data_IF_356574212156
#
_entry.id   IF_356574212156
#
_cell.length_a   1.000
_cell.length_b   1.000
_cell.length_c   1.000
_cell.angle_alpha   90.00
_cell.angle_beta   90.00
_cell.angle_gamma   90.00
#
_symmetry.space_group_name_H-M   'P 1'
#
loop_
_entity.id
_entity.type
_entity.pdbx_description
1 polymer ?
#
# COMPACT_ATOMS: atom_id res chain seq x y z
N UNK A 1 -31.47 5.67 39.20
CA UNK A 1 -31.37 6.85 38.46
C UNK A 1 -29.90 6.39 38.09
N UNK A 2 -29.98 6.90 36.55
CA UNK A 2 -29.54 6.29 35.71
C UNK A 2 -28.24 6.11 35.31
N UNK A 3 -27.32 5.10 35.15
CA UNK A 3 -26.10 5.24 34.56
C UNK A 3 -25.45 6.22 33.24
N UNK A 4 -26.85 6.11 32.61
CA UNK A 4 -26.90 7.51 31.29
C UNK A 4 -26.18 8.88 31.95
N UNK A 5 -26.62 9.23 33.11
CA UNK A 5 -26.35 10.79 33.58
C UNK A 5 -25.13 11.32 33.81
N UNK A 6 -23.84 9.71 34.14
CA UNK A 6 -22.75 9.95 34.70
C UNK A 6 -21.92 9.52 33.53
N UNK A 7 -21.92 8.97 32.10
CA UNK A 7 -21.02 9.10 31.14
C UNK A 7 -21.87 9.51 30.22
N UNK A 8 -22.07 10.54 29.70
CA UNK A 8 -22.75 11.21 28.34
C UNK A 8 -21.79 10.50 27.25
N UNK A 9 -21.07 10.83 27.03
CA UNK A 9 -20.05 10.29 26.05
C UNK A 9 -19.73 8.82 25.63
N UNK A 10 -20.35 7.92 26.86
CA UNK A 10 -20.27 6.63 26.81
C UNK A 10 -21.83 5.87 26.38
N UNK A 11 -22.57 6.51 26.86
CA UNK A 11 -23.92 6.62 26.35
C UNK A 11 -23.99 6.84 25.07
N UNK A 12 -23.31 8.08 24.38
CA UNK A 12 -23.06 8.45 23.00
C UNK A 12 -22.58 7.35 22.22
N UNK A 13 -21.61 6.85 22.38
CA UNK A 13 -20.57 5.80 21.83
C UNK A 13 -21.46 4.39 21.54
N UNK A 14 -22.30 3.79 22.50
CA UNK A 14 -22.87 3.18 22.99
C UNK A 14 -24.19 2.88 21.36
N UNK A 15 -24.76 4.34 21.87
CA UNK A 15 -26.06 4.64 20.71
C UNK A 15 -25.90 4.48 19.31
N UNK A 16 -24.53 5.12 19.03
CA UNK A 16 -23.82 5.23 17.67
C UNK A 16 -23.56 4.14 16.77
N UNK A 17 -22.96 3.04 17.70
CA UNK A 17 -22.70 1.72 17.67
C UNK A 17 -23.91 0.91 17.18
N UNK A 18 -25.20 0.90 17.66
CA UNK A 18 -26.14 0.52 17.88
C UNK A 18 -26.92 0.85 17.16
N UNK A 19 -27.00 1.77 16.48
CA UNK A 19 -27.80 2.57 14.78
C UNK A 19 -26.89 2.07 14.33
N UNK A 20 -25.48 2.29 13.26
CA UNK A 20 -24.76 1.89 12.30
C UNK A 20 -25.00 -0.05 12.34
N UNK A 21 -25.62 -0.94 13.05
CA UNK A 21 -25.58 -2.09 13.31
C UNK A 21 -26.90 -2.75 12.31
N UNK A 22 -27.89 -1.38 13.03
CA UNK A 22 -29.21 -1.51 12.41
C UNK A 22 -29.41 -0.57 10.83
N UNK A 23 -28.38 -0.43 10.88
CA UNK A 23 -28.34 0.09 9.02
C UNK A 23 -27.97 -0.87 8.05
N UNK A 24 -26.97 -1.93 8.73
CA UNK A 24 -26.63 -3.18 7.90
C UNK A 24 -27.36 -4.04 7.92
N UNK A 25 -28.55 -4.45 8.26
CA UNK A 25 -29.09 -5.36 8.73
C UNK A 25 -30.33 -4.79 7.34
N UNK A 26 -30.65 -3.70 7.54
CA UNK A 26 -31.82 -3.06 6.47
C UNK A 26 -31.12 -3.35 5.20
N UNK A 27 -29.98 -3.32 4.55
CA UNK A 27 -29.45 -2.73 3.62
C UNK A 27 -29.19 -4.05 2.88
N UNK A 28 -28.71 -5.81 3.41
CA UNK A 28 -29.51 -6.73 2.43
C UNK A 28 -28.08 -7.33 1.69
N UNK A 29 -27.03 -7.11 1.84
CA UNK A 29 -25.49 -7.43 1.72
C UNK A 29 -25.68 -8.86 1.50
N UNK A 30 -26.61 -9.94 0.63
CA UNK A 30 -26.20 -10.84 0.40
C UNK A 30 -24.93 -11.76 0.43
N UNK A 31 -24.45 -12.38 1.29
CA UNK A 31 -22.97 -12.72 1.59
C UNK A 31 -23.35 -14.43 1.17
N UNK A 32 -22.50 -14.55 0.04
CA UNK A 32 -22.04 -16.18 -0.62
C UNK A 32 -21.72 -16.90 0.66
N UNK A 33 -21.80 -18.04 0.94
CA UNK A 33 -21.78 -18.71 2.19
C UNK A 33 -20.71 -19.10 2.86
N UNK A 34 -21.44 -18.39 4.30
CA UNK A 34 -20.46 -18.87 5.22
C UNK A 34 -21.33 -19.17 6.09
N UNK A 35 -21.06 -20.55 6.31
CA UNK A 35 -22.04 -21.34 7.59
C UNK A 35 -21.44 -20.60 8.88
N UNK A 36 -22.05 -19.90 9.54
CA UNK A 36 -22.19 -19.73 10.83
C UNK A 36 -21.57 -18.86 11.93
N UNK A 37 -21.29 -17.59 11.63
CA UNK A 37 -21.08 -16.11 12.24
C UNK A 37 -21.44 -16.22 13.74
N UNK A 38 -20.65 -17.32 14.66
CA UNK A 38 -20.80 -17.19 15.96
C UNK A 38 -19.50 -16.86 16.39
N UNK A 39 -19.28 -15.80 16.61
CA UNK A 39 -18.00 -15.60 17.20
C UNK A 39 -17.65 -13.82 17.23
N UNK A 40 -17.90 -13.18 18.46
CA UNK A 40 -18.33 -12.02 18.83
C UNK A 40 -16.84 -11.55 18.45
N UNK A 41 -15.26 -11.92 17.96
CA UNK A 41 -13.99 -11.53 17.92
C UNK A 41 -13.97 -10.98 16.81
N UNK A 42 -14.36 -10.60 15.70
CA UNK A 42 -13.40 -9.67 14.72
C UNK A 42 -14.83 -8.68 14.34
N UNK A 43 -14.87 -7.35 14.54
CA UNK A 43 -15.51 -6.10 13.94
C UNK A 43 -15.49 -6.30 12.19
N UNK A 44 -15.95 -5.68 11.44
CA UNK A 44 -16.30 -5.90 9.42
C UNK A 44 -15.14 -5.07 9.27
N UNK A 45 -14.95 -4.42 10.21
CA UNK A 45 -13.28 -3.53 9.79
C UNK A 45 -12.23 -4.10 9.47
N UNK A 46 -12.25 -5.25 9.99
CA UNK A 46 -10.73 -6.17 10.54
C UNK A 46 -10.69 -7.19 9.18
N UNK A 47 -11.97 -7.43 8.56
CA UNK A 47 -11.79 -7.92 7.52
C UNK A 47 -11.70 -7.39 6.41
N UNK A 48 -11.49 -6.24 5.93
CA UNK A 48 -11.23 -5.16 5.19
C UNK A 48 -9.70 -5.29 5.22
N UNK A 49 -9.51 -5.48 6.80
CA UNK A 49 -7.83 -5.35 6.31
C UNK A 49 -7.41 -6.99 6.02
N UNK A 50 -7.98 -7.86 6.37
CA UNK A 50 -7.52 -9.24 5.71
C UNK A 50 -8.07 -9.33 4.42
N UNK A 51 -8.09 -8.64 3.95
CA UNK A 51 -9.07 -9.03 2.07
C UNK A 51 -8.01 -8.27 1.72
N UNK A 52 -7.26 -6.65 2.25
CA UNK A 52 -5.83 -6.29 1.88
C UNK A 52 -4.79 -6.72 1.84
N UNK A 53 -5.15 -7.42 2.69
CA UNK A 53 -3.50 -8.80 3.13
C UNK A 53 -3.13 -9.89 2.33
N UNK A 54 -4.50 -10.13 1.72
CA UNK A 54 -4.73 -11.51 0.33
C UNK A 54 -4.36 -11.02 -0.83
N UNK A 55 -4.54 -9.42 -1.44
CA UNK A 55 -3.89 -8.66 -2.42
C UNK A 55 -5.87 -8.59 -3.27
N UNK A 56 -6.88 -8.62 -2.44
CA UNK A 56 -8.18 -8.71 -2.52
C UNK A 56 -8.76 -7.33 -2.14
N UNK A 57 -8.79 -6.32 -3.47
CA UNK A 57 -9.31 -5.37 -2.87
C UNK A 57 -11.01 -4.70 -3.69
N UNK A 58 -11.64 -3.47 -2.17
CA UNK A 58 -12.79 -3.38 -2.44
C UNK A 58 -13.25 -3.30 -3.90
N UNK A 59 -12.42 -2.35 -4.40
CA UNK A 59 -12.59 -1.86 -5.95
C UNK A 59 -12.26 -2.36 -7.16
N UNK A 60 -11.97 -3.40 -7.22
CA UNK A 60 -11.31 -4.09 -8.45
C UNK A 60 -12.71 -4.79 -9.08
N UNK A 61 -12.57 -4.04 -9.94
CA UNK A 61 -13.11 -4.58 -11.76
C UNK A 61 -12.92 -5.87 -11.57
N UNK A 62 -13.86 -6.99 -11.44
CA UNK A 62 -13.59 -8.41 -11.73
C UNK A 62 -12.96 -8.80 -13.19
N UNK A 63 -13.64 -7.69 -14.19
CA UNK A 63 -13.63 -7.78 -15.58
C UNK A 63 -11.81 -7.72 -16.02
N UNK A 64 -11.10 -6.35 -15.31
CA UNK A 64 -9.61 -6.43 -15.48
C UNK A 64 -8.71 -7.50 -15.18
N UNK A 65 -9.01 -7.95 -14.04
CA UNK A 65 -8.01 -9.16 -13.33
C UNK A 65 -8.02 -10.53 -14.53
N UNK A 66 -8.56 -10.57 -15.09
CA UNK A 66 -9.09 -12.04 -16.14
C UNK A 66 -7.43 -12.05 -17.35
N UNK A 67 -7.64 -10.47 -17.45
CA UNK A 67 -6.64 -10.28 -18.68
C UNK A 67 -4.89 -10.05 -17.98
N UNK A 68 -5.15 -9.84 -16.93
CA UNK A 68 -3.75 -9.61 -16.22
C UNK A 68 -3.05 -10.61 -15.78
N UNK A 69 -4.38 -11.10 -15.16
CA UNK A 69 -3.55 -13.12 -14.55
C UNK A 69 -3.24 -14.16 -16.26
N UNK A 70 -4.40 -14.01 -17.28
CA UNK A 70 -3.88 -14.40 -18.23
C UNK A 70 -2.57 -14.30 -19.13
N UNK A 71 -2.27 -13.09 -19.00
CA UNK A 71 -0.97 -12.30 -19.65
C UNK A 71 0.14 -12.48 -18.78
N UNK A 72 0.04 -13.01 -17.63
CA UNK A 72 1.35 -13.00 -16.85
C UNK A 72 1.67 -14.92 -16.92
N UNK A 73 0.37 -15.46 -16.93
CA UNK A 73 0.87 -16.83 -17.15
C UNK A 73 1.17 -17.42 -18.73
N UNK A 74 0.75 -16.30 -19.40
CA UNK A 74 0.88 -16.75 -20.72
C UNK A 74 2.90 -16.32 -21.29
N UNK A 75 3.25 -15.41 -20.77
CA UNK A 75 4.44 -15.18 -20.62
C UNK A 75 5.28 -15.80 -19.87
N UNK A 76 5.01 -16.77 -19.19
CA UNK A 76 5.73 -17.94 -18.53
C UNK A 76 6.39 -19.32 -19.14
N UNK A 77 5.30 -19.88 -19.66
CA UNK A 77 5.57 -20.96 -20.64
C UNK A 77 5.85 -20.28 -21.97
N UNK A 78 6.53 -19.48 -22.17
CA UNK A 78 6.83 -18.90 -23.67
C UNK A 78 8.43 -18.71 -23.43
N UNK A 79 9.39 -19.34 -22.59
CA UNK A 79 11.02 -19.15 -22.74
C UNK A 79 11.40 -20.68 -22.93
N UNK A 80 10.69 -21.56 -22.81
CA UNK A 80 10.91 -22.83 -23.11
C UNK A 80 10.45 -23.59 -23.87
N UNK A 81 10.38 -23.20 -25.59
CA UNK A 81 10.60 -24.16 -26.30
C UNK A 81 10.73 -23.45 -27.59
N UNK A 82 11.88 -23.12 -28.47
CA UNK A 82 12.55 -22.80 -29.70
C UNK A 82 13.93 -23.40 -30.09
N UNK A 83 14.03 -24.26 -30.14
CA UNK A 83 15.06 -24.79 -31.39
C UNK A 83 14.49 -25.94 -32.05
N UNK A 84 14.62 -25.84 -33.38
CA UNK A 84 15.00 -25.97 -34.71
C UNK A 84 13.18 -26.53 -35.17
N UNK A 85 13.00 -25.35 -36.62
CA UNK A 85 12.66 -26.61 -38.32
C UNK A 85 11.76 -25.75 -38.22
N UNK A 86 11.89 -25.05 -39.29
CA UNK A 86 11.08 -24.81 -41.14
C UNK A 86 10.37 -26.32 -41.31
N UNK A 87 9.27 -25.72 -41.55
CA UNK A 87 8.67 -25.80 -43.29
C UNK A 87 6.89 -25.87 -43.10
N UNK A 88 6.31 -24.54 -43.87
CA UNK A 88 5.55 -24.71 -45.34
C UNK A 88 4.14 -25.23 -44.83
N UNK A 89 3.25 -24.49 -45.29
CA UNK A 89 1.83 -24.24 -46.01
C UNK A 89 0.32 -25.36 -45.77
N UNK A 90 -0.60 -24.35 -45.66
CA UNK A 90 -1.47 -24.76 -46.22
C UNK A 90 -2.79 -25.13 -45.71
N UNK A 91 -4.08 -24.60 -45.46
CA UNK A 91 -5.61 -24.97 -46.02
C UNK A 91 -6.64 -25.63 -44.94
N UNK A 92 -7.21 -24.92 -44.43
CA UNK A 92 -8.76 -25.25 -44.81
C UNK A 92 -9.86 -26.22 -44.57
N UNK A 93 -10.68 -25.91 -43.35
CA UNK A 93 -11.71 -26.64 -43.52
C UNK A 93 -13.05 -27.31 -42.05
N UNK A 94 -13.84 -26.51 -42.49
CA UNK A 94 -14.53 -27.18 -41.20
C UNK A 94 -15.16 -28.46 -40.80
N UNK A 95 -15.92 -28.90 -39.39
CA UNK A 95 -17.27 -29.03 -39.04
C UNK A 95 -16.96 -30.31 -38.63
N UNK A 96 -17.74 -30.43 -37.47
CA UNK A 96 -18.46 -31.33 -37.26
C UNK A 96 -18.29 -32.54 -36.36
N UNK A 97 -18.74 -33.37 -35.21
CA UNK A 97 -19.79 -34.04 -34.99
C UNK A 97 -19.51 -35.26 -34.33
N UNK A 98 -20.06 -35.28 -33.15
CA UNK A 98 -20.98 -36.90 -33.01
C UNK A 98 -20.44 -38.06 -32.02
N UNK A 99 -21.35 -38.17 -30.86
CA UNK A 99 -21.20 -38.97 -29.66
C UNK A 99 -21.15 -40.08 -30.27
N UNK A 100 -21.17 -41.38 -30.08
CA UNK A 100 -21.41 -42.66 -29.14
C UNK A 100 -20.96 -43.12 -28.28
N UNK A 101 -22.14 -43.68 -26.78
CA UNK A 101 -21.75 -44.28 -25.36
C UNK A 101 -21.75 -45.31 -25.80
N UNK A 102 -21.61 -46.49 -25.07
CA UNK A 102 -22.32 -47.44 -24.44
C UNK A 102 -21.44 -48.92 -24.43
N UNK A 103 -21.75 -49.48 -23.15
CA UNK A 103 -21.48 -51.18 -22.77
C UNK A 103 -20.30 -51.24 -22.28
N UNK A 104 -20.77 -52.50 -21.17
CA UNK A 104 -21.37 -52.93 -20.30
C UNK A 104 -20.55 -53.58 -19.23
N UNK A 105 -21.22 -53.63 -17.80
CA UNK A 105 -21.43 -54.54 -17.13
C UNK A 105 -20.10 -55.65 -17.25
N UNK A 106 -19.32 -55.95 -15.87
CA UNK A 106 -19.56 -56.78 -14.65
C UNK A 106 -19.55 -57.96 -14.47
N UNK A 107 -18.78 -58.76 -14.33
CA UNK A 107 -19.26 -59.93 -13.16
C UNK A 107 -17.92 -60.41 -12.29
N UNK A 108 -17.46 -60.65 -11.58
CA UNK A 108 -17.83 -62.13 -10.82
C UNK A 108 -16.01 -63.01 -10.24
N UNK A 109 -15.21 -62.54 -9.82
CA UNK A 109 -15.27 -63.16 -8.40
C UNK A 109 -14.38 -64.71 -8.40
N UNK A 110 -13.07 -64.75 -8.02
CA UNK A 110 -12.76 -65.76 -6.66
C UNK A 110 -12.08 -66.91 -6.98
N UNK A 111 -10.94 -67.19 -6.47
CA UNK A 111 -10.38 -68.63 -6.06
C UNK A 111 -9.01 -68.68 -6.92
N UNK A 112 -8.12 -68.48 -5.60
CA UNK A 112 -7.03 -69.26 -5.05
C UNK A 112 -6.11 -70.05 -5.13
N UNK A 113 -4.48 -70.23 -4.78
CA UNK A 113 -4.19 -72.07 -5.09
C UNK A 113 -2.95 -71.40 -5.46
N UNK A 114 -1.41 -71.09 -5.07
CA UNK A 114 -0.57 -71.99 -4.68
C UNK A 114 -0.02 -72.82 -5.75
N UNK A 115 1.64 -72.76 -5.98
CA UNK A 115 2.79 -72.10 -4.74
C UNK A 115 4.12 -72.28 -6.19
N UNK A 116 4.92 -71.46 -5.77
CA UNK A 116 6.48 -71.46 -5.78
C UNK A 116 7.32 -70.06 -6.13
N UNK A 117 8.43 -70.49 -5.70
CA UNK A 117 9.19 -69.56 -4.70
C UNK A 117 10.59 -68.73 -5.92
N UNK A 118 10.82 -67.68 -5.48
CA UNK A 118 12.00 -66.95 -5.49
C UNK A 118 12.81 -66.88 -6.74
N UNK A 119 13.28 -65.56 -7.05
CA UNK A 119 13.72 -64.99 -7.89
C UNK A 119 14.34 -63.33 -8.20
N UNK A 120 14.87 -62.94 -7.12
CA UNK A 120 15.35 -62.05 -7.05
C UNK A 120 15.62 -60.67 -8.38
N UNK A 121 15.21 -59.38 -7.44
CA UNK A 121 15.72 -58.15 -8.32
C UNK A 121 15.07 -57.03 -7.93
N UNK A 122 15.25 -56.01 -6.20
CA UNK A 122 14.09 -54.75 -6.10
C UNK A 122 15.02 -54.20 -7.11
N UNK A 123 14.43 -52.99 -7.51
CA UNK A 123 14.58 -51.73 -7.73
C UNK A 123 13.20 -50.78 -7.62
N UNK A 124 13.23 -50.31 -6.30
CA UNK A 124 12.49 -49.27 -5.89
C UNK A 124 12.59 -47.48 -6.40
N UNK A 125 11.74 -47.20 -7.08
CA UNK A 125 12.43 -45.72 -7.93
C UNK A 125 12.40 -45.06 -6.30
N UNK A 126 13.33 -44.32 -6.76
CA UNK A 126 13.53 -42.96 -5.34
C UNK A 126 12.42 -41.70 -5.75
N UNK A 127 11.38 -41.42 -4.74
CA UNK A 127 11.00 -40.45 -4.76
C UNK A 127 11.32 -38.94 -4.99
N UNK A 128 11.74 -38.30 -5.58
CA UNK A 128 11.79 -36.75 -6.20
C UNK A 128 11.41 -36.00 -4.58
N UNK A 129 12.30 -35.67 -3.80
CA UNK A 129 11.60 -34.75 -2.61
C UNK A 129 11.95 -33.69 -2.98
N UNK A 130 10.17 -33.29 -2.94
CA UNK A 130 9.91 -31.44 -2.92
C UNK A 130 11.04 -30.65 -2.33
N UNK A 131 12.15 -30.15 -2.43
CA UNK A 131 12.80 -29.08 -2.05
C UNK A 131 11.93 -28.12 -1.68
N UNK A 132 11.27 -27.83 -0.06
CA UNK A 132 10.85 -27.15 0.28
C UNK A 132 11.70 -25.94 0.37
N UNK A 133 12.04 -24.77 -0.61
CA UNK A 133 12.59 -23.52 -0.54
C UNK A 133 12.12 -22.76 0.92
N UNK A 134 12.53 -22.53 2.12
CA UNK A 134 12.68 -21.71 3.17
C UNK A 134 12.97 -20.85 2.49
N UNK A 135 12.09 -19.63 2.18
CA UNK A 135 11.88 -18.31 2.24
C UNK A 135 12.84 -17.77 3.48
N UNK A 136 14.14 -17.24 3.86
CA UNK A 136 14.67 -17.12 4.71
C UNK A 136 13.95 -15.60 5.00
N UNK A 137 13.38 -15.74 6.08
CA UNK A 137 12.78 -14.69 7.06
C UNK A 137 14.04 -13.61 6.42
N UNK A 138 13.37 -12.11 5.88
CA UNK A 138 14.21 -11.51 5.77
C UNK A 138 14.15 -10.94 7.31
N UNK A 139 15.57 -10.18 7.95
CA UNK A 139 15.69 -9.35 9.00
C UNK A 139 14.44 -8.04 8.98
N UNK A 140 13.90 -7.70 9.90
CA UNK A 140 13.01 -6.68 10.04
C UNK A 140 14.18 -5.30 9.86
N UNK A 141 13.51 -4.42 8.75
CA UNK A 141 14.55 -3.04 8.48
C UNK A 141 14.42 -2.47 9.29
N UNK A 142 15.73 -2.01 9.76
CA UNK A 142 14.99 -0.46 10.64
C UNK A 142 16.07 0.72 10.45
N UNK A 143 15.65 1.81 11.02
CA UNK A 143 15.99 3.17 10.78
C UNK A 143 17.44 3.06 11.49
N UNK A 144 18.01 3.70 10.45
CA UNK A 144 20.00 4.10 10.77
C UNK A 144 20.04 5.16 10.38
N UNK A 145 21.57 6.04 11.01
CA UNK A 145 22.03 7.28 10.38
C UNK A 145 22.93 6.45 9.19
N UNK A 146 22.54 7.63 8.28
CA UNK A 146 22.61 7.64 6.96
C UNK A 146 23.46 9.14 6.61
N UNK A 147 24.93 8.96 5.28
CA UNK A 147 25.37 10.30 5.22
C UNK A 147 24.08 10.93 4.11
N UNK A 148 24.38 12.21 3.40
CA UNK A 148 23.47 12.94 2.68
C UNK A 148 23.63 12.31 1.35
N UNK A 149 24.50 11.49 0.77
CA UNK A 149 24.87 11.08 -0.36
C UNK A 149 23.69 9.78 -0.38
N UNK A 150 22.74 9.20 0.66
CA UNK A 150 21.97 8.20 0.52
C UNK A 150 20.91 9.31 0.30
N UNK A 151 20.44 10.55 -0.03
CA UNK A 151 19.20 10.55 -1.06
C UNK A 151 19.47 10.87 -2.45
N UNK A 152 20.66 10.78 -2.49
CA UNK A 152 21.10 10.99 -4.47
C UNK A 152 20.50 10.66 -5.29
N UNK A 153 19.19 9.32 -5.26
CA UNK A 153 18.44 8.19 -5.81
C UNK A 153 16.97 8.44 -5.61
N UNK A 154 16.47 9.35 -4.52
CA UNK A 154 15.43 10.39 -3.56
C UNK A 154 14.95 10.96 -4.38
N UNK A 155 13.93 10.84 -4.58
CA UNK A 155 12.42 12.01 -4.89
C UNK A 155 11.11 11.86 -3.41
N UNK A 156 10.72 13.75 -3.27
CA UNK A 156 10.61 14.32 -2.52
C UNK A 156 9.11 14.55 -2.92
N UNK A 157 7.86 14.34 -2.65
CA UNK A 157 7.09 14.62 -3.04
C UNK A 157 6.27 15.66 -1.84
N UNK A 158 5.34 16.91 -2.52
CA UNK A 158 4.62 17.14 -1.74
C UNK A 158 4.68 18.34 -2.01
N UNK A 159 3.59 19.40 -0.62
CA UNK A 159 3.36 20.86 -0.92
C UNK A 159 4.38 22.21 -0.65
N UNK A 160 3.88 23.01 0.15
CA UNK A 160 4.63 24.19 0.26
C UNK A 160 5.44 24.09 1.12
N UNK A 161 5.71 22.78 2.29
CA UNK A 161 6.52 22.09 3.57
C UNK A 161 7.59 21.55 2.55
N UNK A 162 7.37 20.71 1.96
CA UNK A 162 8.49 20.01 0.87
C UNK A 162 9.33 21.35 -0.09
N UNK A 163 8.26 21.63 -0.56
CA UNK A 163 9.17 23.46 -1.25
C UNK A 163 10.25 23.76 0.07
N UNK A 164 9.48 24.16 1.32
CA UNK A 164 10.18 24.92 1.78
C UNK A 164 11.75 23.77 1.99
N UNK A 165 12.00 22.31 2.31
CA UNK A 165 12.60 21.45 2.66
C UNK A 165 13.35 22.00 1.27
N UNK A 166 13.14 21.99 -0.15
CA UNK A 166 13.67 21.95 -1.28
C UNK A 166 14.75 23.53 -1.05
N UNK A 167 14.00 24.83 -0.30
CA UNK A 167 14.69 25.83 -0.35
C UNK A 167 15.94 26.15 0.21
N UNK A 168 15.78 25.64 1.92
CA UNK A 168 15.99 25.56 2.92
C UNK A 168 17.21 24.91 3.53
N UNK A 169 16.83 23.67 2.86
CA UNK A 169 17.50 22.39 3.07
C UNK A 169 19.12 22.23 2.13
N UNK A 170 20.20 21.44 2.32
CA UNK A 170 21.08 21.19 1.51
C UNK A 170 20.69 19.49 1.16
N UNK A 171 19.88 19.06 1.31
CA UNK A 171 18.90 18.12 -0.01
C UNK A 171 18.59 18.11 -1.33
N UNK A 172 18.33 19.83 -1.68
CA UNK A 172 18.33 19.86 -3.00
C UNK A 172 19.68 20.00 -4.03
N UNK A 173 20.68 19.73 -3.65
CA UNK A 173 22.14 19.53 -3.60
C UNK A 173 21.97 17.88 -4.71
N UNK A 174 20.99 17.23 -4.16
CA UNK A 174 21.69 15.54 -4.65
C UNK A 174 20.07 15.03 -5.29
N UNK A 175 19.10 15.11 -3.73
CA UNK A 175 17.89 14.69 -4.36
C UNK A 175 16.75 15.27 -5.35
N UNK A 176 16.17 14.61 -5.86
CA UNK A 176 15.30 15.17 -6.84
C UNK A 176 13.82 15.80 -5.89
N UNK A 177 12.52 17.14 -5.96
CA UNK A 177 11.82 17.99 -5.67
C UNK A 177 11.08 17.60 -6.37
N UNK A 178 9.59 17.07 -6.58
CA UNK A 178 8.51 17.31 -7.29
C UNK A 178 7.34 17.85 -6.03
N UNK A 179 7.62 19.19 -5.80
CA UNK A 179 7.08 19.79 -4.91
C UNK A 179 5.86 21.02 -5.28
N UNK A 180 4.76 21.74 -4.90
CA UNK A 180 4.48 22.76 -5.01
C UNK A 180 3.80 23.12 -3.91
N UNK A 181 3.29 24.74 -3.67
CA UNK A 181 2.13 25.66 -3.00
C UNK A 181 1.12 24.81 -3.36
N UNK A 182 0.20 25.00 -1.85
CA UNK A 182 -1.51 24.30 -1.99
C UNK A 182 -1.20 23.07 -2.91
N UNK A 183 -0.42 22.31 -3.45
CA UNK A 183 -0.64 20.61 -3.80
C UNK A 183 -1.10 20.23 -2.60
N UNK A 184 -2.63 19.12 -3.23
CA UNK A 184 -3.15 18.28 -2.18
C UNK A 184 -2.81 16.79 -3.06
N UNK A 185 -3.55 15.70 -2.48
CA UNK A 185 -3.24 14.37 -2.32
C UNK A 185 -3.92 14.05 -3.77
N UNK A 186 -5.43 14.70 -3.48
CA UNK A 186 -6.51 14.94 -4.59
C UNK A 186 -5.57 15.60 -6.05
N UNK A 187 -4.21 16.06 -5.85
CA UNK A 187 -3.64 16.91 -7.02
C UNK A 187 -2.56 16.23 -7.77
N UNK A 188 -2.51 14.76 -7.15
CA UNK A 188 -1.04 13.75 -7.41
C UNK A 188 -1.76 13.13 -8.64
N UNK A 189 -2.82 12.12 -8.69
CA UNK A 189 -3.66 11.26 -9.58
C UNK A 189 -4.80 11.44 -9.75
N UNK A 190 -5.37 11.87 -8.35
CA UNK A 190 -7.23 12.42 -9.20
C UNK A 190 -7.56 13.16 -9.69
N UNK A 191 -6.90 14.16 -9.63
CA UNK A 191 -7.44 15.78 -10.37
C UNK A 191 -5.85 16.11 -10.75
N UNK A 192 -5.03 15.52 -11.29
CA UNK A 192 -3.53 15.70 -11.90
C UNK A 192 -3.56 17.21 -12.12
N UNK A 193 -2.50 17.78 -11.58
CA UNK A 193 -2.02 19.14 -11.96
C UNK A 193 -0.64 18.83 -12.85
N UNK A 194 -0.36 19.58 -13.64
CA UNK A 194 0.98 19.87 -14.15
C UNK A 194 2.03 20.35 -13.60
N UNK A 195 2.67 20.13 -12.45
CA UNK A 195 3.51 20.91 -11.29
C UNK A 195 4.79 20.70 -12.01
N UNK A 196 5.40 19.34 -12.26
CA UNK A 196 6.73 19.26 -12.13
C UNK A 196 7.55 20.06 -13.42
N UNK A 197 8.51 20.74 -13.79
CA UNK A 197 9.16 21.36 -14.59
C UNK A 197 10.36 20.48 -14.92
N UNK A 198 9.92 19.72 -16.47
CA UNK A 198 12.24 19.40 -16.64
C UNK A 198 11.90 20.04 -17.97
N UNK A 199 12.77 20.98 -18.27
CA UNK A 199 13.38 22.09 -19.01
C UNK A 199 12.03 23.10 -19.56
N UNK A 200 11.29 23.21 -20.61
CA UNK A 200 10.06 23.71 -20.96
C UNK A 200 9.25 23.09 -20.77
N UNK A 201 9.03 21.41 -20.06
CA UNK A 201 7.91 20.63 -20.13
C UNK A 201 7.38 20.94 -18.95
N UNK A 202 6.29 21.09 -18.55
CA UNK A 202 5.19 20.71 -17.37
C UNK A 202 4.45 19.13 -17.48
N UNK A 203 4.91 18.53 -16.47
CA UNK A 203 4.53 16.85 -15.88
C UNK A 203 3.19 16.96 -15.19
N UNK A 204 2.77 16.14 -15.18
CA UNK A 204 2.10 15.17 -13.78
C UNK A 204 2.82 14.57 -13.37
N UNK A 205 2.59 14.41 -11.93
CA UNK A 205 3.49 13.48 -10.97
C UNK A 205 3.73 11.99 -12.05
N UNK A 206 2.07 11.40 -12.59
CA UNK A 206 2.77 10.12 -12.99
C UNK A 206 3.68 10.03 -13.75
N UNK A 207 3.49 11.09 -14.96
CA UNK A 207 4.62 11.29 -16.16
C UNK A 207 5.79 11.00 -16.05
N UNK A 208 6.19 12.17 -14.40
CA UNK A 208 7.63 12.58 -13.83
C UNK A 208 7.72 11.24 -13.63
N UNK A 209 7.12 10.64 -12.57
CA UNK A 209 7.58 9.19 -12.09
C UNK A 209 7.61 7.65 -13.43
N UNK A 210 7.15 8.29 -14.14
CA UNK A 210 6.97 7.16 -15.24
C UNK A 210 8.13 7.43 -16.13
N UNK A 211 9.05 8.59 -16.17
CA UNK A 211 10.39 9.01 -16.95
C UNK A 211 11.34 8.03 -16.29
N UNK A 212 11.57 8.25 -14.77
CA UNK A 212 12.21 8.04 -14.07
C UNK A 212 12.25 6.89 -12.47
N UNK A 213 13.01 6.75 -12.77
CA UNK A 213 13.33 5.78 -11.39
C UNK A 213 14.21 6.18 -10.01
N UNK A 214 13.73 6.13 -8.89
CA UNK A 214 14.32 6.28 -7.94
C UNK A 214 13.89 4.93 -7.21
N UNK A 215 15.02 4.79 -5.95
CA UNK A 215 15.49 4.03 -5.06
C UNK A 215 14.42 4.28 -3.47
N UNK A 216 14.21 5.48 -3.45
CA UNK A 216 13.50 6.39 -2.26
C UNK A 216 12.66 6.85 -2.76
N UNK A 217 11.50 7.18 -2.18
CA UNK A 217 10.38 8.36 -2.51
C UNK A 217 9.95 8.56 -0.84
N UNK A 218 9.83 9.82 -0.50
CA UNK A 218 9.90 10.51 0.54
C UNK A 218 8.10 11.51 0.07
N UNK A 219 7.26 11.06 0.75
CA UNK A 219 5.68 11.50 0.48
C UNK A 219 5.42 12.45 2.07
N UNK A 220 5.36 13.82 2.19
CA UNK A 220 4.52 14.22 3.13
C UNK A 220 3.43 15.53 2.28
N UNK A 221 2.48 14.83 2.13
CA UNK A 221 1.13 15.99 1.79
C UNK A 221 0.03 15.31 2.77
N UNK A 222 -0.58 16.39 3.16
CA UNK A 222 -2.12 16.38 3.62
C UNK A 222 -2.45 17.45 4.94
N UNK A 223 -2.00 18.26 4.69
CA UNK A 223 -2.63 19.53 5.23
C UNK A 223 -3.39 20.50 4.76
N UNK A 224 -3.39 20.61 3.51
CA UNK A 224 -4.09 21.18 2.40
C UNK A 224 -5.73 20.67 2.55
N UNK A 225 -5.68 19.28 2.83
CA UNK A 225 -7.14 18.78 3.00
C UNK A 225 -7.47 18.97 4.23
N UNK A 226 -7.19 19.53 4.90
CA UNK A 226 -8.19 19.69 6.50
C UNK A 226 -9.20 20.83 6.23
N UNK A 227 -9.41 21.65 5.61
CA UNK A 227 -10.73 22.05 5.12
C UNK A 227 -11.55 21.83 4.02
N UNK A 228 -11.18 20.45 3.32
CA UNK A 228 -11.88 19.44 2.34
C UNK A 228 -11.89 18.07 2.72
N UNK A 229 -12.86 17.47 2.16
CA UNK A 229 -13.57 16.00 2.95
C UNK A 229 -13.27 15.56 4.11
N UNK A 230 -13.87 14.18 4.88
CA UNK A 230 -13.60 13.67 5.49
C UNK A 230 -12.09 12.87 6.37
N UNK A 231 -11.64 12.51 7.35
CA UNK A 231 -10.66 11.78 7.03
C UNK A 231 -10.66 10.62 6.43
N UNK A 232 -11.83 9.81 6.01
CA UNK A 232 -11.78 8.80 5.32
C UNK A 232 -11.51 9.12 4.24
N UNK A 233 -12.25 9.99 3.39
CA UNK A 233 -12.01 10.05 2.21
C UNK A 233 -10.79 10.60 1.76
N UNK A 234 -10.11 11.12 3.07
CA UNK A 234 -8.48 11.75 2.66
C UNK A 234 -7.51 10.31 2.84
N UNK A 235 -7.97 9.24 4.22
CA UNK A 235 -7.15 8.33 3.55
C UNK A 235 -7.25 7.62 2.44
N UNK A 236 -8.38 7.24 1.83
CA UNK A 236 -8.42 6.53 0.18
C UNK A 236 -7.82 7.16 -0.14
N UNK A 237 -8.07 8.02 -0.55
CA UNK A 237 -7.30 9.44 -1.51
C UNK A 237 -5.64 9.31 -1.13
N UNK A 238 -5.45 9.20 0.40
CA UNK A 238 -3.54 9.13 0.49
C UNK A 238 -3.19 7.44 0.21
N UNK A 239 -3.70 6.72 0.29
CA UNK A 239 -4.14 5.10 0.31
C UNK A 239 -3.52 4.60 -1.61
N UNK A 240 -4.46 5.34 -2.02
CA UNK A 240 -4.54 5.41 -3.50
C UNK A 240 -3.22 6.13 -4.36
N UNK A 241 -3.07 7.32 -4.00
CA UNK A 241 -1.67 7.85 -4.17
C UNK A 241 -0.24 7.21 -3.40
N UNK A 242 -0.45 6.67 -2.28
CA UNK A 242 0.91 5.52 -2.13
C UNK A 242 0.77 4.68 -2.92
N UNK A 243 0.03 4.04 -3.47
CA UNK A 243 0.31 2.72 -4.20
C UNK A 243 -0.27 2.34 -5.67
N UNK A 244 -0.15 3.66 -5.81
CA UNK A 244 0.21 4.40 -7.39
C UNK A 244 1.45 4.90 -7.42
N UNK A 245 2.21 5.19 -6.41
CA UNK A 245 3.51 5.64 -6.67
C UNK A 245 4.49 4.31 -6.53
N UNK A 246 4.10 3.46 -5.83
CA UNK A 246 4.42 2.13 -5.66
C UNK A 246 4.60 1.15 -6.69
N UNK A 247 3.56 1.63 -7.68
CA UNK A 247 3.31 0.71 -9.32
C UNK A 247 4.14 1.47 -9.86
N UNK A 248 4.01 2.57 -9.77
CA UNK A 248 5.12 3.32 -10.71
C UNK A 248 6.95 3.06 -10.47
N UNK A 249 7.41 2.89 -9.16
CA UNK A 249 8.38 3.01 -8.16
C UNK A 249 8.62 1.73 -7.54
N UNK A 250 8.40 0.38 -8.46
CA UNK A 250 8.49 -0.63 -8.01
C UNK A 250 9.72 -1.11 -6.86
N UNK A 251 10.80 -0.80 -7.44
CA UNK A 251 11.98 -0.81 -6.67
C UNK A 251 12.00 0.17 -5.43
N UNK A 252 11.35 0.60 -5.19
CA UNK A 252 11.30 2.28 -4.29
C UNK A 252 11.04 1.70 -3.03
N UNK A 253 12.17 2.32 -1.78
CA UNK A 253 11.64 2.18 -0.44
C UNK A 253 10.56 3.81 -0.43
N UNK A 254 9.58 3.33 0.02
CA UNK A 254 8.70 4.91 0.07
C UNK A 254 8.36 4.99 1.33
N UNK A 255 8.71 6.09 2.14
CA UNK A 255 8.76 6.66 3.29
C UNK A 255 7.31 7.56 3.29
N UNK A 256 6.29 7.45 3.62
CA UNK A 256 4.92 8.16 4.23
C UNK A 256 5.31 9.12 5.09
N UNK A 257 5.67 10.32 5.23
CA UNK A 257 5.57 11.03 6.35
C UNK A 257 4.10 11.86 7.04
N UNK A 258 4.72 11.59 8.64
CA UNK A 258 3.39 12.23 9.17
C UNK A 258 3.20 13.68 8.65
N UNK A 259 1.79 14.00 8.66
CA UNK A 259 1.58 15.89 8.50
C UNK A 259 2.40 16.77 9.91
N UNK A 260 2.89 17.81 9.66
CA UNK A 260 3.80 18.19 10.58
C UNK A 260 2.88 18.93 10.99
N UNK A 261 2.36 18.83 12.51
CA UNK A 261 1.84 19.62 13.58
C UNK A 261 2.36 21.38 12.94
N UNK A 262 1.34 21.72 14.20
CA UNK A 262 0.98 23.65 13.61
C UNK A 262 1.56 24.00 15.28
N UNK A 263 1.59 25.19 14.95
CA UNK A 263 1.97 25.82 16.30
C UNK A 263 1.14 26.40 17.80
N UNK A 264 1.00 26.16 18.91
CA UNK A 264 -0.16 26.02 20.21
C UNK A 264 -1.22 26.75 19.85
N UNK A 265 -0.39 28.59 18.85
CA UNK A 265 -2.04 29.41 18.59
C UNK A 265 -2.64 28.75 17.62
N UNK A 266 -2.67 28.03 16.84
CA UNK A 266 -3.28 27.61 15.48
C UNK A 266 -3.81 26.55 16.41
N UNK A 267 -2.91 25.57 16.81
CA UNK A 267 -4.43 24.52 17.09
C UNK A 267 -5.16 24.57 18.10
N UNK A 268 -5.20 25.73 19.11
CA UNK A 268 -5.86 26.19 20.25
C UNK A 268 -7.20 27.42 19.86
N UNK A 269 -6.61 27.67 18.29
CA UNK A 269 -8.22 28.50 17.57
C UNK A 269 -8.50 28.53 16.11
N UNK A 270 -7.98 27.21 15.60
CA UNK A 270 -8.49 27.08 14.17
C UNK A 270 -8.94 26.00 13.86
N UNK A 271 -10.47 25.70 13.68
CA UNK A 271 -11.13 24.71 14.32
C UNK A 271 -10.96 23.58 12.88
N UNK A 272 -9.92 23.92 12.19
CA UNK A 272 -9.81 23.23 10.79
C UNK A 272 -8.45 22.95 11.05
N UNK A 273 -7.38 24.06 10.74
CA UNK A 273 -6.06 23.75 11.00
C UNK A 273 -5.43 23.16 12.23
N UNK A 274 -5.84 22.54 13.39
CA UNK A 274 -5.44 22.07 14.45
C UNK A 274 -4.86 20.86 14.39
N UNK A 275 -4.05 20.42 16.29
CA UNK A 275 -3.25 19.52 15.90
C UNK A 275 -4.43 17.66 16.03
N UNK A 276 -5.14 18.21 16.87
CA UNK A 276 -6.01 17.19 16.49
C UNK A 276 -6.46 16.12 15.36
N UNK A 277 -6.83 17.31 14.55
CA UNK A 277 -7.42 16.99 12.96
C UNK A 277 -5.96 16.26 12.25
N UNK A 278 -4.98 16.78 12.50
CA UNK A 278 -3.74 16.22 11.83
C UNK A 278 -3.21 14.68 12.31
N UNK A 279 -3.44 14.72 13.56
CA UNK A 279 -3.11 13.34 14.36
C UNK A 279 -4.13 12.46 13.88
N UNK A 280 -5.34 12.89 13.79
CA UNK A 280 -6.30 11.23 13.37
C UNK A 280 -5.81 11.24 11.70
N UNK A 281 -5.15 11.99 10.91
CA UNK A 281 -4.74 12.00 10.01
C UNK A 281 -3.63 10.96 9.84
N UNK A 282 -2.23 11.30 10.76
CA UNK A 282 -0.92 10.71 10.71
C UNK A 282 -1.10 9.11 11.25
N UNK A 283 -2.07 9.43 11.93
CA UNK A 283 -2.59 7.49 12.69
C UNK A 283 -2.65 6.65 11.54
N UNK A 284 -4.09 7.19 10.64
CA UNK A 284 -4.41 6.51 9.38
C UNK A 284 -3.47 6.31 8.46
N UNK A 285 -1.99 7.54 8.22
CA UNK A 285 -0.96 7.58 7.37
C UNK A 285 -0.19 6.52 8.14
N UNK A 286 0.18 6.24 9.28
CA UNK A 286 0.71 5.39 10.14
C UNK A 286 0.48 3.69 9.14
N UNK A 287 -0.58 3.75 9.38
CA UNK A 287 -1.03 2.58 9.20
C UNK A 287 -0.45 1.23 7.75
N UNK A 288 -0.07 2.48 6.89
CA UNK A 288 0.16 2.21 5.56
C UNK A 288 1.84 1.85 5.45
N UNK A 289 2.56 1.90 6.69
CA UNK A 289 3.65 1.29 6.86
C UNK A 289 3.50 -0.28 6.90
N UNK A 290 4.92 -0.85 6.30
CA UNK A 290 4.34 -2.74 6.25
C UNK A 290 5.90 -3.41 6.93
N UNK A 291 7.14 -2.54 6.96
CA UNK A 291 8.22 -2.60 7.24
C UNK A 291 9.03 -3.24 6.55
N UNK A 292 8.54 -3.59 5.01
CA UNK A 292 9.22 -3.92 4.28
C UNK A 292 9.86 -3.27 3.16
N UNK A 293 8.68 -1.90 2.29
CA UNK A 293 8.76 -1.22 1.60
C UNK A 293 8.19 -0.10 1.56
N UNK A 294 7.08 0.27 2.75
CA UNK A 294 6.89 1.32 2.70
C UNK A 294 7.07 1.95 4.39
N UNK A 295 7.62 2.64 4.82
CA UNK A 295 7.91 3.02 6.11
C UNK A 295 7.11 4.49 6.42
N UNK A 296 6.64 4.74 7.99
CA UNK A 296 6.42 5.71 8.54
C UNK A 296 8.14 6.64 9.08
N UNK A 297 7.30 7.95 8.75
CA UNK A 297 8.22 8.73 9.91
C UNK A 297 7.44 9.76 10.51
N UNK A 298 7.71 10.38 11.62
CA UNK A 298 7.00 11.47 12.47
C UNK A 298 8.08 12.31 12.34
N UNK A 299 8.53 13.52 11.54
CA UNK A 299 9.09 14.65 12.10
C UNK A 299 8.69 15.02 12.89
N UNK A 300 7.33 15.24 13.77
CA UNK A 300 7.11 15.59 14.69
C UNK A 300 7.79 15.66 15.94
N UNK A 301 8.43 14.34 15.95
CA UNK A 301 9.31 14.32 16.73
C UNK A 301 10.25 15.38 17.28
N UNK A 302 10.87 15.74 15.91
CA UNK A 302 11.84 16.39 15.94
C UNK A 302 11.88 18.18 16.08
N UNK A 303 10.40 18.39 15.84
CA UNK A 303 10.51 19.64 15.55
C UNK A 303 8.82 20.21 16.36
N UNK A 304 8.48 19.70 17.29
CA UNK A 304 7.41 19.86 17.99
C UNK A 304 8.38 19.85 19.51
N UNK A 305 7.54 20.95 20.45
CA UNK A 305 7.91 21.22 21.69
C UNK A 305 7.18 20.29 22.67
N UNK A 306 7.36 20.05 23.93
CA UNK A 306 7.10 19.38 25.00
C UNK A 306 5.06 19.46 25.14
N UNK A 307 4.69 20.11 24.27
CA UNK A 307 2.98 20.07 24.47
C UNK A 307 2.62 19.68 22.98
N UNK A 308 3.42 19.24 22.71
CA UNK A 308 3.01 18.41 21.14
C UNK A 308 2.85 19.50 20.14
N UNK A 309 3.52 20.79 19.46
CA UNK A 309 3.10 22.03 19.37
C UNK A 309 3.99 21.85 18.55
N UNK A 310 4.46 22.65 17.16
CA UNK A 310 5.47 23.08 16.11
C UNK A 310 5.97 24.20 17.02
N UNK A 311 7.17 24.13 17.59
CA UNK A 311 7.93 25.29 18.18
C UNK A 311 7.39 26.89 17.65
N UNK A 312 6.58 27.79 18.63
CA UNK A 312 6.33 28.60 18.16
C UNK A 312 7.29 29.81 17.79
N UNK A 313 8.56 29.89 18.03
CA UNK A 313 9.08 31.04 17.77
C UNK A 313 10.03 30.07 16.43
N UNK A 314 9.63 28.74 15.73
CA UNK A 314 10.24 28.24 14.21
C UNK A 314 9.16 28.59 13.39
N UNK A 315 8.15 29.07 13.89
CA UNK A 315 6.94 29.55 12.31
C UNK A 315 7.01 31.23 12.79
N UNK A 316 6.18 31.48 11.33
CA UNK A 316 5.78 33.14 11.63
C UNK A 316 4.21 32.94 11.62
N UNK A 317 3.48 31.74 10.71
CA UNK A 317 2.45 31.79 10.44
C UNK A 317 1.02 30.46 11.25
N UNK A 318 2.14 29.76 12.32
CA UNK A 318 1.73 28.63 12.58
C UNK A 318 1.35 27.20 12.13
N UNK A 319 2.64 28.03 10.83
CA UNK A 319 2.11 26.30 10.08
C UNK A 319 3.54 25.79 9.07
N UNK A 320 4.39 26.99 8.97
CA UNK A 320 5.33 26.55 7.81
C UNK A 320 6.89 26.78 8.65
N UNK A 321 7.77 26.01 8.68
CA UNK A 321 9.01 26.11 9.63
C UNK A 321 9.86 27.38 8.91
N UNK A 322 10.44 28.51 9.71
CA UNK A 322 11.46 29.65 9.45
C UNK A 322 12.79 28.57 8.46
N UNK A 323 13.37 29.38 7.40
CA UNK A 323 14.57 28.94 6.55
C UNK A 323 15.25 28.05 7.86
N UNK A 324 15.64 28.91 8.76
CA UNK A 324 17.38 28.10 9.73
C UNK A 324 16.58 26.60 10.66
N UNK A 325 15.41 26.14 10.31
CA UNK A 325 15.12 24.80 11.04
C UNK A 325 14.82 23.89 10.36
N UNK A 326 14.71 23.79 9.01
CA UNK A 326 14.37 23.06 7.57
C UNK A 326 15.92 22.12 8.04
N UNK A 327 17.04 22.66 8.29
CA UNK A 327 18.32 21.26 8.90
C UNK A 327 18.07 20.53 9.93
N UNK A 328 16.99 20.82 10.65
CA UNK A 328 16.68 20.07 11.58
C UNK A 328 15.75 18.78 11.38
N UNK A 329 14.54 19.22 10.34
CA UNK A 329 14.09 18.25 9.70
C UNK A 329 14.98 16.87 8.65
N UNK A 330 16.14 18.09 7.99
CA UNK A 330 17.04 17.28 6.84
C UNK A 330 17.51 16.26 8.17
N UNK A 331 18.47 16.86 9.17
CA UNK A 331 18.92 15.90 9.85
C UNK A 331 18.34 15.12 10.47
N UNK A 332 17.23 14.48 10.99
CA UNK A 332 15.88 13.98 11.32
C UNK A 332 16.13 12.81 9.99
N UNK A 333 15.86 13.11 8.68
CA UNK A 333 15.71 12.29 7.76
C UNK A 333 16.82 11.76 7.65
N UNK A 334 18.37 12.12 8.09
CA UNK A 334 19.35 11.69 7.77
C UNK A 334 19.22 10.14 8.67
N UNK A 335 18.82 10.48 10.30
CA UNK A 335 18.73 9.46 11.10
C UNK A 335 17.59 8.19 10.95
N UNK A 336 16.74 8.62 9.47
CA UNK A 336 15.71 7.75 9.53
C UNK A 336 16.49 6.90 7.85
N UNK A 337 17.00 6.53 7.86
CA UNK A 337 17.62 5.76 6.52
C UNK A 337 16.95 4.64 6.38
N UNK A 338 16.91 3.95 5.76
CA UNK A 338 16.92 2.35 5.40
C UNK A 338 17.32 1.75 4.46
N UNK A 339 18.82 0.82 4.84
CA UNK A 339 19.35 -0.11 4.16
C UNK A 339 19.32 -1.35 4.00
N UNK A 340 19.04 -1.95 3.07
CA UNK A 340 18.81 -2.94 2.62
C UNK A 340 20.30 -3.92 2.79
N UNK A 341 20.81 -4.99 3.41
CA UNK A 341 21.57 -5.50 3.83
C UNK A 341 21.95 -6.67 2.54
#
# INVERSE_FOLDING_TARGET
MSFWKKCPLLAAVIVSGLVIEGAGVANGVKSGEIENPASWKQPALATVFIDLKQGVYPWSDRSVQTAAMDAADVQKDRITEETGGQTNEENGGEKAGQMANADRDADHKNGTGDENEAGVSGNAVPGKAAEETQEAEEEPLEFTHVDKEYFADAVFIGDSRTQGLYEYSNLADVATFYSKTSLTVYNLFEKPKDFIREGDEKLTLEQALSRHQFKKVYLMIGINEMGTGTPESFFEAYARAVYKIRELQPDAIIFVQGIMRVAGQKNASDPVFNNTNINIRNVEIETLANGKDIFYIDVNEAVCDENGNLYADWTFDQIHLKAKYYQVWENFLMEHGIVKK
#
